data_IF_836785388682
#
_entry.id   IF_836785388682
#
_cell.length_a   1.000
_cell.length_b   1.000
_cell.length_c   1.000
_cell.angle_alpha   90.00
_cell.angle_beta   90.00
_cell.angle_gamma   90.00
#
_symmetry.space_group_name_H-M   'P 1'
#
loop_
_entity.id
_entity.type
_entity.pdbx_description
1 polymer ?
#
# COMPACT_ATOMS: atom_id res chain seq x y z
N UNK A 1 -0.48 -16.06 4.79
CA UNK A 1 -0.10 -14.65 4.58
C UNK A 1 -0.31 -14.01 3.11
N UNK A 2 0.21 -14.68 2.05
CA UNK A 2 -0.01 -14.37 0.69
C UNK A 2 -1.46 -15.00 -0.04
N UNK A 3 -1.77 -15.62 0.77
CA UNK A 3 -2.87 -16.12 0.08
C UNK A 3 -4.10 -15.28 -0.54
N UNK A 4 -4.35 -14.04 0.29
CA UNK A 4 -5.27 -12.81 -0.10
C UNK A 4 -4.63 -12.22 -1.57
N UNK A 5 -3.75 -11.85 -1.51
CA UNK A 5 -2.80 -11.39 -2.54
C UNK A 5 -3.04 -12.27 -3.85
N UNK A 6 -2.51 -12.93 -3.86
CA UNK A 6 -2.54 -14.58 -4.63
C UNK A 6 -3.88 -14.76 -5.36
N UNK A 7 -5.01 -14.63 -4.35
CA UNK A 7 -6.39 -14.27 -4.69
C UNK A 7 -6.80 -13.57 -5.31
N UNK A 8 -6.46 -12.21 -5.22
CA UNK A 8 -7.15 -11.09 -5.40
C UNK A 8 -6.21 -10.77 -6.86
N UNK A 9 -4.62 -11.31 -7.27
CA UNK A 9 -4.07 -11.62 -8.69
C UNK A 9 -4.47 -13.14 -9.17
N UNK A 10 -5.57 -13.23 -9.15
CA UNK A 10 -6.03 -14.57 -9.89
C UNK A 10 -4.86 -15.91 -10.06
N UNK A 11 -3.73 -15.73 -9.34
CA UNK A 11 -2.89 -16.32 -9.59
C UNK A 11 -3.09 -18.25 -9.08
N UNK A 12 -2.51 -18.60 -10.79
CA UNK A 12 -2.77 -20.22 -10.44
C UNK A 12 -2.65 -20.86 -10.00
N UNK A 13 -1.45 -20.79 -9.08
CA UNK A 13 -1.07 -21.91 -8.48
C UNK A 13 -2.43 -22.61 -6.98
N UNK A 14 -2.49 -24.15 -6.80
CA UNK A 14 -3.33 -24.90 -6.43
C UNK A 14 -2.64 -24.97 -5.24
N UNK A 15 -1.95 -24.25 -4.37
CA UNK A 15 -1.61 -24.83 -3.59
C UNK A 15 -0.46 -23.10 -2.56
N UNK A 16 -0.55 -23.34 -1.18
CA UNK A 16 0.19 -22.21 -0.64
C UNK A 16 1.69 -22.38 -1.08
N UNK A 17 2.56 -21.01 -1.16
CA UNK A 17 3.65 -20.38 -1.80
C UNK A 17 4.72 -20.56 -0.77
N UNK A 18 6.08 -20.99 -0.95
CA UNK A 18 6.97 -20.90 -0.11
C UNK A 18 7.81 -20.16 -0.40
N UNK A 19 8.47 -19.23 -0.28
CA UNK A 19 9.33 -18.45 -0.18
C UNK A 19 10.39 -18.51 -0.01
N UNK A 20 10.91 -19.44 0.81
CA UNK A 20 11.82 -19.72 1.66
C UNK A 20 12.99 -20.60 0.04
N UNK A 21 12.02 -21.02 -0.78
CA UNK A 21 12.38 -21.44 -1.63
C UNK A 21 12.30 -21.11 -3.21
N UNK A 22 14.01 -20.73 -3.65
CA UNK A 22 14.21 -19.76 -4.14
C UNK A 22 13.86 -19.95 -5.62
N UNK A 23 13.08 -21.12 -6.05
CA UNK A 23 13.17 -21.40 -7.38
C UNK A 23 10.99 -20.91 -7.94
N UNK A 24 10.62 -21.13 -6.35
CA UNK A 24 9.49 -20.55 -6.71
C UNK A 24 9.24 -18.97 -6.27
N UNK A 25 10.12 -18.47 -5.56
CA UNK A 25 10.07 -16.92 -5.40
C UNK A 25 10.50 -16.30 -6.75
N UNK A 26 11.54 -16.80 -7.44
CA UNK A 26 11.56 -16.57 -8.94
C UNK A 26 10.36 -16.54 -9.79
N UNK A 27 9.94 -17.90 -9.96
CA UNK A 27 8.62 -18.26 -10.81
C UNK A 27 7.79 -16.65 -10.13
N UNK A 28 7.37 -16.84 -9.31
CA UNK A 28 6.77 -15.48 -8.80
C UNK A 28 6.76 -14.54 -9.73
N UNK A 29 8.13 -13.70 -8.78
CA UNK A 29 8.32 -12.63 -10.03
C UNK A 29 8.57 -12.61 -11.22
N UNK A 30 8.67 -13.42 -11.84
CA UNK A 30 8.75 -13.95 -13.28
C UNK A 30 6.89 -13.77 -13.69
N UNK A 31 5.86 -13.97 -13.07
CA UNK A 31 4.54 -14.35 -13.28
C UNK A 31 3.93 -12.83 -12.94
N UNK A 32 4.39 -12.06 -11.89
CA UNK A 32 3.78 -10.99 -12.11
C UNK A 32 4.44 -9.78 -13.22
N UNK A 33 6.01 -10.21 -13.15
CA UNK A 33 6.02 -9.26 -14.36
C UNK A 33 5.59 -9.88 -15.84
N UNK A 34 5.06 -11.09 -16.09
CA UNK A 34 4.94 -11.23 -17.32
C UNK A 34 3.22 -11.42 -17.51
N UNK A 35 2.56 -11.38 -16.18
CA UNK A 35 0.85 -11.32 -16.41
C UNK A 35 0.52 -9.41 -16.23
N UNK A 36 1.19 -9.08 -14.95
CA UNK A 36 0.49 -8.00 -14.23
C UNK A 36 0.95 -6.71 -14.68
N UNK A 37 2.75 -7.02 -13.92
CA UNK A 37 3.65 -5.22 -14.34
C UNK A 37 4.08 -4.83 -15.70
N UNK A 38 4.43 -6.47 -16.98
CA UNK A 38 4.85 -6.02 -17.78
C UNK A 38 5.73 -4.96 -18.42
N UNK A 39 6.76 -4.23 -17.65
CA UNK A 39 7.37 -3.78 -17.44
C UNK A 39 9.09 -3.48 -18.47
N UNK A 40 9.24 -4.83 -18.17
CA UNK A 40 10.64 -5.00 -19.42
C UNK A 40 9.56 -5.51 -20.67
N UNK A 41 10.78 -5.03 -21.51
CA UNK A 41 10.62 -5.94 -23.53
C UNK A 41 10.78 -7.17 -23.52
N UNK A 42 10.96 -8.28 -24.06
CA UNK A 42 10.51 -9.68 -24.42
C UNK A 42 12.25 -10.18 -23.73
N UNK A 43 13.31 -8.88 -24.42
CA UNK A 43 14.72 -8.85 -24.29
C UNK A 43 15.34 -8.79 -22.93
N UNK A 44 15.03 -8.01 -22.40
CA UNK A 44 15.13 -7.77 -20.88
C UNK A 44 14.81 -8.58 -19.91
N UNK A 45 13.25 -9.53 -20.16
CA UNK A 45 12.66 -10.72 -19.57
C UNK A 45 13.62 -11.77 -19.69
N UNK A 46 14.35 -11.88 -20.75
CA UNK A 46 15.07 -13.65 -21.07
C UNK A 46 15.92 -13.69 -19.47
N UNK A 47 16.56 -12.67 -19.15
CA UNK A 47 17.44 -13.09 -17.86
C UNK A 47 16.41 -13.69 -16.59
N UNK A 48 15.74 -12.76 -16.68
CA UNK A 48 14.24 -13.50 -15.59
C UNK A 48 13.80 -14.52 -15.79
N UNK A 49 13.68 -14.69 -17.12
CA UNK A 49 13.41 -16.60 -17.37
C UNK A 49 14.19 -17.92 -16.90
N UNK A 50 15.38 -17.13 -16.41
CA UNK A 50 16.44 -18.03 -16.39
C UNK A 50 16.41 -18.61 -14.71
N UNK A 51 15.18 -19.09 -14.22
CA UNK A 51 14.52 -19.43 -12.84
C UNK A 51 16.07 -20.66 -12.28
N UNK A 52 16.52 -21.44 -13.34
CA UNK A 52 17.57 -22.38 -12.66
C UNK A 52 18.78 -21.65 -12.53
N UNK A 53 19.24 -21.01 -13.00
CA UNK A 53 20.47 -20.44 -13.38
C UNK A 53 20.58 -19.26 -11.84
N UNK A 54 20.88 -19.29 -10.72
CA UNK A 54 21.34 -17.96 -9.87
C UNK A 54 22.63 -17.42 -10.68
N UNK A 55 23.45 -17.42 -11.17
CA UNK A 55 24.46 -16.62 -11.62
C UNK A 55 23.62 -15.18 -12.89
N UNK A 56 22.66 -15.57 -13.54
CA UNK A 56 22.00 -14.83 -14.61
C UNK A 56 21.16 -14.04 -13.57
N UNK A 57 20.13 -14.63 -12.46
CA UNK A 57 18.94 -13.83 -12.51
C UNK A 57 18.79 -13.46 -11.13
N UNK A 58 19.86 -13.31 -10.29
CA UNK A 58 20.35 -11.97 -9.16
C UNK A 58 21.01 -11.08 -9.79
N UNK A 59 21.83 -10.79 -10.98
CA UNK A 59 22.01 -9.58 -11.60
C UNK A 59 20.53 -9.02 -11.91
N UNK A 60 20.23 -9.71 -12.54
CA UNK A 60 19.28 -9.17 -13.42
C UNK A 60 18.03 -8.88 -12.75
N UNK A 61 17.82 -9.51 -11.50
CA UNK A 61 16.73 -9.12 -9.98
C UNK A 61 16.97 -7.61 -9.69
N UNK A 62 18.56 -7.50 -9.56
CA UNK A 62 18.86 -6.11 -9.22
C UNK A 62 18.57 -4.79 -10.10
N UNK A 63 18.68 -5.16 -11.29
CA UNK A 63 18.26 -4.58 -12.40
C UNK A 63 17.31 -4.19 -12.20
N UNK A 64 16.15 -5.72 -12.33
CA UNK A 64 14.36 -4.87 -11.79
C UNK A 64 14.54 -4.28 -10.65
N UNK A 65 15.07 -4.07 -9.57
CA UNK A 65 14.59 -3.51 -8.56
C UNK A 65 14.73 -2.07 -8.73
N UNK A 66 15.91 -1.89 -9.45
CA UNK A 66 16.64 -0.04 -9.94
C UNK A 66 15.36 0.25 -10.46
N UNK A 67 15.22 -0.32 -11.66
CA UNK A 67 14.20 -0.07 -12.65
C UNK A 67 12.68 0.46 -12.01
N UNK A 68 12.04 -0.61 -11.42
CA UNK A 68 10.97 -0.14 -10.65
C UNK A 68 11.07 0.74 -9.55
N UNK A 69 12.39 1.04 -9.02
CA UNK A 69 12.24 2.45 -8.30
C UNK A 69 11.83 1.35 -6.93
N UNK A 70 12.40 0.29 -6.74
CA UNK A 70 12.34 -0.33 -5.17
C UNK A 70 12.97 0.65 -4.02
N UNK A 71 11.90 0.41 -3.05
CA UNK A 71 12.66 1.20 -1.93
C UNK A 71 13.69 0.31 -0.82
N UNK A 72 14.60 0.79 -0.97
CA UNK A 72 16.19 0.55 -0.19
C UNK A 72 16.18 -0.02 0.86
N UNK A 73 15.18 -0.07 2.05
CA UNK A 73 14.74 -0.32 3.06
C UNK A 73 14.09 -1.70 3.46
N UNK A 74 13.90 -2.26 2.57
CA UNK A 74 13.55 -4.01 2.56
C UNK A 74 14.29 -4.80 2.71
N UNK A 75 14.30 -5.59 4.06
CA UNK A 75 15.48 -6.44 4.44
C UNK A 75 14.88 -7.58 4.04
N UNK A 76 13.71 -8.08 3.80
CA UNK A 76 13.21 -9.67 4.08
C UNK A 76 13.03 -9.55 2.40
N UNK A 77 12.75 -11.27 2.18
CA UNK A 77 12.35 -11.30 0.83
C UNK A 77 10.80 -11.12 0.95
N UNK A 78 9.63 -12.01 1.92
CA UNK A 78 8.79 -11.44 2.32
C UNK A 78 8.25 -10.34 2.25
N UNK A 79 9.24 -9.06 2.53
CA UNK A 79 8.82 -7.42 2.16
C UNK A 79 8.58 -7.43 0.60
N UNK A 80 9.67 -7.80 0.13
CA UNK A 80 10.06 -7.80 -1.12
C UNK A 80 8.64 -7.94 -2.44
N UNK A 81 8.25 -9.19 -1.92
CA UNK A 81 7.30 -9.79 -2.78
C UNK A 81 6.07 -9.02 -1.96
N UNK A 82 5.70 -9.01 -1.25
CA UNK A 82 4.76 -8.04 -0.70
C UNK A 82 4.79 -6.67 -1.42
N UNK A 83 5.83 -5.81 -1.31
CA UNK A 83 5.80 -4.97 -2.22
C UNK A 83 5.08 -4.85 -3.60
N UNK A 84 6.21 -6.10 -4.40
CA UNK A 84 6.06 -6.52 -5.93
C UNK A 84 4.45 -6.86 -5.98
N UNK A 85 3.66 -7.67 -4.68
CA UNK A 85 2.08 -7.76 -5.02
C UNK A 85 1.33 -6.35 -4.91
N UNK A 86 1.41 -5.25 -3.54
CA UNK A 86 0.83 -4.35 -3.64
C UNK A 86 1.13 -3.64 -4.70
N UNK A 87 2.36 -3.54 -5.84
CA UNK A 87 2.49 -2.58 -7.18
C UNK A 87 1.37 -3.05 -8.30
N UNK A 88 1.51 -4.87 -8.19
CA UNK A 88 0.79 -5.28 -9.16
C UNK A 88 -0.76 -4.61 -9.09
N UNK A 89 -1.19 -5.08 -7.98
CA UNK A 89 -2.77 -4.62 -7.63
C UNK A 89 -3.24 -3.49 -7.64
N UNK A 90 -1.99 -2.33 -7.34
CA UNK A 90 -2.06 -0.88 -7.78
C UNK A 90 -2.23 -0.79 -9.28
N UNK A 91 -1.61 -1.60 -10.01
CA UNK A 91 -1.77 -1.09 -11.64
C UNK A 91 -2.68 -1.89 -12.16
N UNK A 92 -3.33 -2.95 -11.68
CA UNK A 92 -4.82 -3.79 -11.98
C UNK A 92 -6.32 -3.05 -11.83
N UNK A 93 -5.77 -1.73 -10.44
CA UNK A 93 -6.44 -0.89 -10.06
C UNK A 93 -7.08 -0.04 -11.15
N UNK A 94 -5.75 0.56 -10.87
CA UNK A 94 -5.28 1.72 -12.00
C UNK A 94 -5.90 1.68 -13.70
N UNK A 95 -5.73 0.04 -14.24
CA UNK A 95 -6.16 -0.23 -15.37
C UNK A 95 -7.85 -0.46 -15.45
N UNK A 96 -8.33 -1.08 -14.32
CA UNK A 96 -9.94 -0.87 -14.05
C UNK A 96 -10.75 0.18 -13.44
N UNK A 97 -9.75 1.47 -13.37
CA UNK A 97 -10.64 2.35 -12.21
C UNK A 97 -11.71 3.01 -12.49
N UNK A 98 -12.30 3.30 -13.93
CA UNK A 98 -13.36 3.58 -14.21
C UNK A 98 -14.87 2.46 -13.79
N UNK A 99 -14.21 1.24 -13.47
CA UNK A 99 -15.45 -0.04 -12.75
C UNK A 99 -15.30 0.03 -11.52
N UNK A 100 -14.13 0.62 -10.66
CA UNK A 100 -14.42 0.73 -9.53
C UNK A 100 -14.96 2.23 -8.89
N UNK A 101 -14.62 3.06 -9.81
CA UNK A 101 -15.31 4.51 -9.44
C UNK A 101 -16.98 4.51 -8.70
N UNK A 102 -17.84 3.61 -9.61
CA UNK A 102 -19.09 3.60 -8.51
C UNK A 102 -19.30 3.31 -7.48
N UNK A 103 -18.03 2.18 -7.00
CA UNK A 103 -18.32 1.13 -5.70
C UNK A 103 -17.54 2.17 -5.14
N UNK A 104 -16.61 3.33 -5.16
CA UNK A 104 -16.06 3.97 -4.11
C UNK A 104 -16.64 5.38 -4.08
N UNK A 105 -17.49 5.92 -5.07
CA UNK A 105 -18.22 7.21 -4.67
C UNK A 105 -20.21 6.54 -4.07
N UNK A 106 -19.85 5.13 -4.10
CA UNK A 106 -21.05 4.74 -3.43
C UNK A 106 -20.90 4.50 -1.58
N UNK A 107 -19.82 4.17 -1.49
CA UNK A 107 -19.14 4.12 -0.15
C UNK A 107 -18.89 5.50 0.26
N UNK A 108 -18.50 6.48 -0.42
CA UNK A 108 -18.91 7.70 0.38
C UNK A 108 -20.14 8.20 0.46
N UNK A 109 -20.81 8.27 -0.15
CA UNK A 109 -22.18 8.72 0.01
C UNK A 109 -22.77 8.01 1.50
N UNK A 110 -22.42 6.40 1.25
CA UNK A 110 -22.86 5.79 2.84
C UNK A 110 -22.13 6.05 4.03
N UNK A 111 -21.05 6.33 3.40
CA UNK A 111 -20.18 7.23 4.99
C UNK A 111 -20.65 8.84 5.25
N UNK A 112 -21.19 9.28 4.38
CA UNK A 112 -21.39 10.47 4.47
C UNK A 112 -23.34 10.83 4.88
N UNK A 113 -23.92 9.39 4.53
CA UNK A 113 -25.40 9.15 5.00
C UNK A 113 -25.02 8.63 6.56
N UNK A 114 -24.10 7.88 6.65
CA UNK A 114 -23.86 7.54 8.30
C UNK A 114 -23.34 8.50 9.67
N UNK A 115 -22.40 9.46 8.94
CA UNK A 115 -21.92 10.65 9.64
C UNK A 115 -23.26 11.88 9.81
N UNK A 116 -24.43 11.93 8.89
CA UNK A 116 -25.36 12.91 8.84
C UNK A 116 -26.47 11.33 9.74
N UNK A 117 -26.60 10.43 10.14
CA UNK A 117 -27.50 9.73 11.26
C UNK A 117 -27.20 9.50 12.21
N UNK A 118 -25.80 10.22 13.18
CA UNK A 118 -25.26 10.00 14.14
C UNK A 118 -26.13 10.86 14.85
N UNK A 119 -27.11 10.09 16.05
CA UNK A 119 -27.87 11.07 17.36
C UNK A 119 -26.84 11.99 17.50
N UNK A 120 -27.53 13.28 17.71
CA UNK A 120 -26.78 14.64 18.14
C UNK A 120 -27.11 14.18 19.59
N UNK A 121 -26.13 13.38 20.09
CA UNK A 121 -25.84 13.45 21.36
C UNK A 121 -25.14 14.55 22.16
N UNK A 122 -25.36 15.37 22.77
CA UNK A 122 -26.30 16.52 23.63
C UNK A 122 -25.40 15.46 25.00
N UNK A 123 -23.86 15.60 24.99
CA UNK A 123 -22.80 15.07 26.19
C UNK A 123 -23.01 16.74 27.21
N UNK A 124 -24.12 16.64 28.20
CA UNK A 124 -23.40 17.63 29.07
C UNK A 124 -22.60 17.35 29.32
N UNK A 125 -21.11 17.19 28.87
CA UNK A 125 -19.72 16.96 29.64
C UNK A 125 -19.69 18.43 30.91
N UNK A 126 -19.35 17.88 32.30
CA UNK A 126 -19.28 19.14 32.91
C UNK A 126 -17.94 20.13 32.64
N UNK A 127 -17.02 19.66 31.95
CA UNK A 127 -16.00 20.52 31.38
C UNK A 127 -16.33 21.61 30.37
N UNK A 128 -17.22 21.45 30.27
CA UNK A 128 -17.84 22.80 28.85
C UNK A 128 -18.39 23.89 29.55
N UNK A 129 -17.85 24.11 30.47
CA UNK A 129 -18.81 25.22 31.48
C UNK A 129 -17.42 26.23 32.66
N UNK A 130 -15.92 25.97 31.79
CA UNK A 130 -14.89 26.52 32.58
C UNK A 130 -14.67 27.38 31.56
N UNK A 131 -14.86 28.25 31.98
CA UNK A 131 -15.21 29.74 30.85
C UNK A 131 -13.38 30.32 31.31
N UNK A 132 -12.28 30.26 30.73
CA UNK A 132 -11.34 31.23 30.47
C UNK A 132 -11.68 32.33 30.29
N UNK A 133 -11.93 33.02 31.35
CA UNK A 133 -11.70 35.21 31.34
C UNK A 133 -11.41 34.63 32.43
N UNK A 134 -10.05 35.28 32.93
CA UNK A 134 -9.61 36.30 33.25
C UNK A 134 -8.09 36.73 32.45
N UNK A 135 -8.43 37.14 31.39
CA UNK A 135 -7.59 38.49 30.98
C UNK A 135 -7.24 39.43 31.81
N UNK A 136 -5.92 39.54 32.00
CA UNK A 136 -5.39 41.11 31.72
C UNK A 136 -5.86 42.38 33.11
N UNK A 137 -4.30 42.10 34.16
CA UNK A 137 -4.08 42.73 34.54
C UNK A 137 -2.52 42.39 35.13
N UNK A 138 -1.70 42.49 34.47
CA UNK A 138 -0.43 42.73 34.46
C UNK A 138 0.46 43.45 33.60
N UNK A 139 1.43 44.81 34.02
CA UNK A 139 1.58 46.24 33.65
C UNK A 139 0.32 47.22 32.94
N UNK A 140 0.33 48.13 34.03
CA UNK A 140 0.72 49.40 34.03
C UNK A 140 0.78 49.61 35.55
N UNK A 141 1.76 50.73 35.82
CA UNK A 141 1.87 51.35 37.29
C UNK A 141 2.77 51.46 38.12
N UNK A 142 3.91 50.95 37.97
CA UNK A 142 4.62 51.91 38.67
C UNK A 142 5.01 53.28 38.53
N UNK A 143 4.94 54.09 39.62
CA UNK A 143 4.97 55.50 39.63
C UNK A 143 3.96 56.83 40.08
N UNK A 144 4.08 57.41 41.23
CA UNK A 144 3.88 58.89 41.70
C UNK A 144 3.02 58.90 42.62
N UNK A 145 3.05 58.77 44.00
CA UNK A 145 2.87 60.01 44.51
C UNK A 145 4.01 59.49 45.85
#
# INVERSE_FOLDING_TARGET
>A
MFERYLAALEYPAEGGINIDNPKEFRNIVLWLEDQKIRHYTIEDRANLRKVGSSDEWDPAYVKYKLDLKFPTDLKSKSEELTWLFLYAIKLEYSDNADRYRPVTAARKLDEEKKATAAPEIKSTNPFDNIDCELVGLVLSLEGGC
#
